data_IF_247629490594
#
_entry.id   IF_247629490594
#
_cell.length_a   1.000
_cell.length_b   1.000
_cell.length_c   1.000
_cell.angle_alpha   90.00
_cell.angle_beta   90.00
_cell.angle_gamma   90.00
#
_symmetry.space_group_name_H-M   'P 1'
#
loop_
_entity.id
_entity.type
_entity.pdbx_description
1 polymer ?
#
# COMPACT_ATOMS: atom_id res chain seq x y z
N UNK A 1 -37.52 48.89 21.31
CA UNK A 1 -36.39 48.02 20.60
C UNK A 1 -34.94 48.64 21.04
N UNK A 2 -35.00 49.41 20.42
CA UNK A 2 -33.38 50.06 20.35
C UNK A 2 -32.71 49.96 21.45
N UNK A 3 -33.00 50.85 22.40
CA UNK A 3 -33.10 50.50 23.90
C UNK A 3 -32.45 49.26 24.20
N UNK A 4 -33.79 48.27 24.15
CA UNK A 4 -33.31 46.92 24.59
C UNK A 4 -31.97 46.42 24.33
N UNK A 5 -31.52 46.17 22.61
CA UNK A 5 -30.90 46.26 22.08
C UNK A 5 -29.43 46.50 22.69
N UNK A 6 -29.65 47.90 23.23
CA UNK A 6 -28.52 48.73 23.59
C UNK A 6 -28.27 47.89 25.49
N UNK A 7 -28.95 48.07 25.79
CA UNK A 7 -29.17 47.21 27.30
C UNK A 7 -28.59 45.77 27.73
N UNK A 8 -28.86 45.14 26.24
CA UNK A 8 -28.26 43.78 26.43
C UNK A 8 -26.79 44.00 25.98
N UNK A 9 -26.61 45.09 25.10
CA UNK A 9 -25.12 44.91 24.26
C UNK A 9 -24.41 45.38 25.78
N UNK A 10 -24.61 45.80 26.52
CA UNK A 10 -23.82 46.38 27.96
C UNK A 10 -23.47 44.80 28.08
N UNK A 11 -24.08 43.57 28.39
CA UNK A 11 -23.79 42.90 29.15
C UNK A 11 -23.37 41.64 28.21
N UNK A 12 -23.08 42.36 26.72
CA UNK A 12 -22.71 40.98 26.04
C UNK A 12 -21.42 40.38 26.18
N UNK A 13 -20.25 40.76 26.82
CA UNK A 13 -19.24 40.09 27.42
C UNK A 13 -19.59 38.96 28.34
N UNK A 14 -20.56 38.92 28.92
CA UNK A 14 -21.00 38.07 29.97
C UNK A 14 -21.52 36.88 29.30
N UNK A 15 -22.71 37.33 28.36
CA UNK A 15 -23.56 36.34 27.49
C UNK A 15 -22.92 35.69 26.51
N UNK A 16 -21.67 36.56 25.61
CA UNK A 16 -20.57 35.41 25.24
C UNK A 16 -20.01 34.09 26.22
N UNK A 17 -19.40 35.04 27.15
CA UNK A 17 -18.44 33.98 27.95
C UNK A 17 -19.40 32.98 28.80
N UNK A 18 -21.06 33.13 28.94
CA UNK A 18 -21.77 31.80 29.31
C UNK A 18 -22.07 31.26 28.23
N UNK A 19 -22.18 31.59 26.97
CA UNK A 19 -22.47 30.93 26.26
C UNK A 19 -21.07 29.96 25.46
N UNK A 20 -19.94 30.51 25.51
CA UNK A 20 -18.62 29.65 25.27
C UNK A 20 -18.30 28.38 26.14
N UNK A 21 -19.20 28.37 27.97
CA UNK A 21 -19.14 27.73 28.64
C UNK A 21 -19.79 26.74 28.48
N UNK A 22 -21.15 26.74 28.19
CA UNK A 22 -22.03 26.03 27.82
C UNK A 22 -21.87 25.40 26.79
N UNK A 23 -21.12 25.44 25.99
CA UNK A 23 -20.75 25.20 24.41
C UNK A 23 -19.92 23.73 24.74
N UNK A 24 -18.75 24.44 25.62
CA UNK A 24 -17.58 23.10 26.20
C UNK A 24 -18.59 22.01 27.25
N UNK A 25 -19.32 22.37 27.92
CA UNK A 25 -19.97 21.29 28.71
C UNK A 25 -20.81 20.33 27.71
N UNK A 26 -21.76 21.01 26.62
CA UNK A 26 -22.43 19.97 25.30
C UNK A 26 -21.28 19.46 24.95
N UNK A 27 -20.36 19.79 24.45
CA UNK A 27 -18.80 18.76 23.85
C UNK A 27 -18.84 18.16 24.93
N UNK A 28 -18.37 18.22 26.18
CA UNK A 28 -17.92 17.05 26.76
C UNK A 28 -19.17 16.23 27.24
N UNK A 29 -20.28 16.58 27.39
CA UNK A 29 -21.22 15.62 27.52
C UNK A 29 -21.28 14.44 26.11
N UNK A 30 -21.07 15.17 25.39
CA UNK A 30 -21.59 14.76 24.16
C UNK A 30 -20.64 13.46 24.00
N UNK A 31 -19.38 14.02 24.10
CA UNK A 31 -18.03 13.22 24.09
C UNK A 31 -18.19 11.57 25.26
N UNK A 32 -18.23 11.57 26.12
CA UNK A 32 -18.71 11.31 27.31
C UNK A 32 -20.25 10.31 27.11
N UNK A 33 -21.05 10.27 26.29
CA UNK A 33 -21.85 10.00 26.24
C UNK A 33 -21.93 8.88 25.38
N UNK A 34 -21.26 9.46 24.23
CA UNK A 34 -20.70 8.35 23.27
C UNK A 34 -19.83 7.74 23.68
N UNK A 35 -18.39 7.65 23.98
CA UNK A 35 -17.52 6.63 25.29
C UNK A 35 -18.60 5.78 26.00
N UNK A 36 -19.76 6.29 26.70
CA UNK A 36 -20.09 5.48 27.96
C UNK A 36 -20.89 4.40 27.04
N UNK A 37 -21.48 4.88 25.38
CA UNK A 37 -22.14 3.95 25.08
C UNK A 37 -21.46 2.68 23.79
N UNK A 38 -20.81 3.52 23.41
CA UNK A 38 -19.67 2.24 22.71
C UNK A 38 -18.44 1.52 23.36
N UNK A 39 -18.14 2.29 24.62
CA UNK A 39 -17.15 1.50 25.33
C UNK A 39 -16.03 2.29 24.41
N UNK A 40 -15.99 3.15 24.16
CA UNK A 40 -14.28 4.09 24.20
C UNK A 40 -13.44 3.90 25.65
N UNK A 41 -12.33 3.65 24.95
CA UNK A 41 -11.13 4.03 26.11
C UNK A 41 -10.71 5.77 26.39
N UNK A 42 -9.99 6.07 27.13
CA UNK A 42 -8.91 6.67 27.41
C UNK A 42 -7.98 6.48 26.51
N UNK A 43 -7.39 7.15 25.83
CA UNK A 43 -6.14 6.76 25.11
C UNK A 43 -5.01 7.70 26.01
N UNK A 44 -3.51 7.16 26.11
CA UNK A 44 -2.42 7.43 26.98
C UNK A 44 -1.79 8.22 25.72
N UNK A 45 -1.96 9.36 25.63
CA UNK A 45 -0.95 10.10 24.96
C UNK A 45 0.28 10.51 25.10
N UNK A 46 1.26 10.41 24.87
CA UNK A 46 3.06 10.11 24.23
C UNK A 46 3.65 11.73 23.89
N UNK A 47 4.73 11.60 23.48
CA UNK A 47 5.51 12.50 22.58
C UNK A 47 6.73 11.44 21.97
N UNK A 48 7.02 10.21 22.29
CA UNK A 48 7.54 8.84 21.75
C UNK A 48 7.82 8.88 20.65
N UNK A 49 6.20 9.06 19.95
CA UNK A 49 5.77 9.24 18.68
C UNK A 49 5.25 7.45 18.42
N UNK A 50 4.90 6.75 19.44
CA UNK A 50 4.56 5.37 19.38
C UNK A 50 3.41 5.36 18.95
N UNK A 51 2.57 4.19 18.11
CA UNK A 51 1.63 4.46 18.06
C UNK A 51 0.98 2.77 18.27
N UNK A 52 0.17 2.30 19.55
CA UNK A 52 -0.01 1.14 19.81
C UNK A 52 -2.04 0.95 20.44
N UNK A 53 -2.44 0.62 19.36
CA UNK A 53 -4.15 0.74 19.50
C UNK A 53 -4.31 -0.91 19.45
N UNK A 54 -5.38 -1.42 20.75
CA UNK A 54 -5.34 -2.98 20.62
C UNK A 54 -7.24 -3.20 20.35
N UNK A 55 -7.32 -3.76 19.58
CA UNK A 55 -8.62 -3.81 19.16
C UNK A 55 -9.35 -2.90 18.86
N UNK A 56 -9.14 -1.74 17.90
CA UNK A 56 -9.08 -0.57 17.44
C UNK A 56 -10.13 -0.96 16.58
N UNK A 57 -11.55 -0.06 16.83
CA UNK A 57 -12.70 -0.32 15.60
C UNK A 57 -13.09 1.02 15.08
N UNK A 58 -13.92 1.00 13.97
CA UNK A 58 -14.23 2.60 13.45
C UNK A 58 -15.11 3.03 13.45
N UNK A 59 -15.14 4.06 14.00
CA UNK A 59 -16.46 4.55 14.89
C UNK A 59 -17.37 4.58 13.68
N UNK A 60 -17.87 5.20 13.01
CA UNK A 60 -18.89 5.37 11.97
C UNK A 60 -18.96 3.47 11.22
N UNK A 61 -18.12 2.89 10.93
CA UNK A 61 -18.35 1.63 10.19
C UNK A 61 -19.32 0.70 11.27
N UNK A 62 -18.78 0.42 12.38
CA UNK A 62 -18.87 -0.20 13.71
C UNK A 62 -20.73 0.51 14.32
N UNK A 63 -20.87 1.38 14.17
CA UNK A 63 -22.12 2.38 14.44
C UNK A 63 -23.20 1.84 13.35
N UNK A 64 -22.36 2.02 12.30
CA UNK A 64 -23.96 1.25 10.70
C UNK A 64 -23.83 0.11 10.88
N UNK A 65 -23.37 -0.67 11.74
CA UNK A 65 -22.91 -2.29 11.20
C UNK A 65 -24.24 -2.77 12.50
N UNK A 66 -24.45 -1.77 13.33
CA UNK A 66 -24.94 -2.20 14.60
C UNK A 66 -26.63 -1.62 14.24
N UNK A 67 -26.71 -1.29 13.41
CA UNK A 67 -27.95 -0.41 13.09
C UNK A 67 -28.42 -1.83 12.30
N UNK A 68 -28.14 -2.24 11.46
CA UNK A 68 -28.78 -3.33 10.61
C UNK A 68 -29.58 -4.63 11.34
N UNK A 69 -30.19 -4.77 10.50
CA UNK A 69 -31.25 -6.01 11.37
C UNK A 69 -30.89 -7.35 12.24
N UNK A 70 -31.23 -7.28 13.19
CA UNK A 70 -30.34 -8.76 13.76
C UNK A 70 -30.71 -9.89 13.10
N UNK A 71 -29.53 -10.18 13.25
CA UNK A 71 -29.36 -11.46 12.22
C UNK A 71 -28.86 -12.10 10.55
N UNK A 72 -28.79 -10.56 10.10
CA UNK A 72 -28.36 -9.58 8.89
C UNK A 72 -26.94 -8.99 8.69
N UNK A 73 -26.32 -8.64 9.95
CA UNK A 73 -25.05 -8.44 10.40
C UNK A 73 -23.99 -9.29 10.94
N UNK A 74 -22.96 -9.07 10.14
CA UNK A 74 -21.63 -9.48 10.63
C UNK A 74 -20.80 -8.49 11.76
N UNK A 75 -20.50 -8.72 13.32
CA UNK A 75 -19.67 -7.78 14.32
C UNK A 75 -18.44 -7.51 13.61
N UNK A 76 -18.14 -6.07 13.80
CA UNK A 76 -17.23 -5.27 12.94
C UNK A 76 -15.79 -6.04 13.51
N UNK A 77 -14.96 -6.56 12.50
CA UNK A 77 -13.94 -7.57 13.44
C UNK A 77 -13.08 -5.94 13.60
N UNK A 78 -12.53 -5.78 14.92
CA UNK A 78 -11.57 -4.83 15.71
C UNK A 78 -9.89 -5.56 15.64
N UNK A 79 -9.00 -4.68 15.18
CA UNK A 79 -7.63 -4.70 14.63
C UNK A 79 -6.70 -4.17 15.71
N UNK A 80 -5.83 -5.00 15.85
CA UNK A 80 -4.47 -4.19 16.47
C UNK A 80 -3.54 -3.32 15.53
N UNK A 81 -3.34 -2.36 15.63
CA UNK A 81 -1.64 -1.42 15.04
C UNK A 81 -0.73 -1.31 16.37
N UNK A 82 0.33 -1.45 15.90
CA UNK A 82 1.62 -1.23 16.53
C UNK A 82 2.44 -1.09 15.29
N UNK A 83 3.32 0.53 16.20
CA UNK A 83 3.93 1.12 14.93
C UNK A 83 5.11 1.80 16.36
N UNK A 84 6.26 1.46 15.86
CA UNK A 84 7.70 1.77 16.42
C UNK A 84 7.82 3.80 15.65
N UNK A 85 8.30 4.49 16.00
CA UNK A 85 8.65 5.96 15.73
C UNK A 85 9.30 6.09 13.96
N UNK A 86 8.62 6.17 13.16
CA UNK A 86 8.91 6.13 11.67
C UNK A 86 9.09 4.23 11.08
N UNK A 87 8.60 3.91 11.44
CA UNK A 87 7.99 2.67 10.94
C UNK A 87 6.98 2.99 9.59
N UNK A 88 6.67 1.61 8.85
CA UNK A 88 6.00 2.10 7.44
C UNK A 88 5.46 0.83 7.48
N UNK A 89 4.46 0.27 7.82
CA UNK A 89 3.35 -0.21 7.23
C UNK A 89 3.18 -0.50 6.04
N UNK A 90 3.88 -1.71 5.12
CA UNK A 90 3.30 -2.58 4.04
C UNK A 90 2.02 -3.20 3.97
N UNK A 91 0.54 -2.82 3.92
CA UNK A 91 -0.33 -3.68 3.98
C UNK A 91 -0.93 -4.13 2.50
N UNK A 92 -1.04 -5.39 2.01
CA UNK A 92 -1.67 -6.34 1.13
C UNK A 92 -2.58 -6.94 1.16
N UNK A 93 -3.53 -7.02 0.29
CA UNK A 93 -4.64 -7.91 0.23
C UNK A 93 -5.52 -7.53 -0.33
N UNK A 94 -6.91 -8.56 -1.15
CA UNK A 94 -7.89 -8.28 -2.59
C UNK A 94 -8.11 -6.93 -2.34
N UNK A 95 -9.02 -6.46 -3.12
CA UNK A 95 -9.94 -4.98 -3.06
C UNK A 95 -11.12 -5.98 -1.91
N UNK A 96 -11.77 -4.89 -1.56
CA UNK A 96 -12.82 -5.10 -0.43
C UNK A 96 -12.54 -6.23 0.91
N UNK A 97 -11.17 -6.41 1.13
CA UNK A 97 -10.79 -6.90 2.48
C UNK A 97 -11.01 -6.06 3.51
N UNK A 98 -11.15 -4.53 3.84
CA UNK A 98 -11.24 -3.87 4.55
C UNK A 98 -9.82 -2.95 4.92
N UNK A 99 -8.54 -3.18 3.95
CA UNK A 99 -7.46 -2.25 3.68
C UNK A 99 -8.17 -0.91 4.60
N UNK A 100 -8.97 -0.53 3.24
CA UNK A 100 -9.07 1.35 3.34
C UNK A 100 -9.68 1.71 4.44
N UNK A 101 -10.93 0.85 5.06
CA UNK A 101 -11.52 0.98 6.59
C UNK A 101 -10.25 0.71 7.51
N UNK A 102 -9.25 -0.11 7.39
CA UNK A 102 -8.17 -0.24 8.49
C UNK A 102 -7.63 0.90 9.04
N UNK A 103 -7.03 1.70 7.66
CA UNK A 103 -6.33 2.61 7.23
C UNK A 103 -6.98 4.09 7.92
N UNK A 104 -7.90 4.31 7.35
CA UNK A 104 -8.98 5.25 7.39
C UNK A 104 -9.02 5.11 9.47
N UNK A 105 -9.45 4.07 9.72
CA UNK A 105 -9.83 3.74 11.22
C UNK A 105 -8.64 4.37 12.08
N UNK A 106 -7.20 4.16 11.73
CA UNK A 106 -6.15 4.40 12.65
C UNK A 106 -6.30 6.16 12.53
N UNK A 107 -6.57 6.42 11.42
CA UNK A 107 -6.30 8.12 10.99
C UNK A 107 -7.58 8.68 12.33
N UNK A 108 -8.55 8.07 12.27
CA UNK A 108 -9.64 8.53 13.07
C UNK A 108 -9.78 8.56 14.37
N UNK A 109 -8.72 7.21 15.27
CA UNK A 109 -8.55 7.19 16.37
C UNK A 109 -7.17 8.32 16.95
N UNK A 110 -6.34 8.41 16.08
CA UNK A 110 -5.57 9.33 16.30
C UNK A 110 -6.28 10.69 16.30
N UNK A 111 -6.72 11.40 15.42
CA UNK A 111 -7.55 12.86 15.89
C UNK A 111 -8.51 12.65 16.49
N UNK A 112 -9.14 11.64 16.85
CA UNK A 112 -10.17 11.41 18.08
C UNK A 112 -9.45 11.76 19.47
N UNK A 113 -8.60 11.06 20.06
CA UNK A 113 -7.47 11.18 21.07
C UNK A 113 -6.59 12.69 21.24
N UNK A 114 -6.51 13.47 19.74
CA UNK A 114 -5.92 14.73 19.95
C UNK A 114 -7.02 15.86 19.97
N UNK A 115 -8.62 15.74 19.40
CA UNK A 115 -9.40 16.20 20.24
C UNK A 115 -9.95 16.03 21.27
N UNK A 116 -9.28 15.43 22.07
CA UNK A 116 -9.83 15.09 24.19
C UNK A 116 -10.70 14.36 24.09
N UNK A 117 -11.20 12.80 22.90
CA UNK A 117 -11.85 12.38 23.03
C UNK A 117 -11.54 11.15 23.74
N UNK A 118 -12.53 10.20 23.80
CA UNK A 118 -12.50 8.72 24.15
C UNK A 118 -12.28 7.79 22.83
N UNK A 119 -11.65 6.91 22.42
CA UNK A 119 -11.21 6.41 21.25
C UNK A 119 -11.99 4.64 21.79
N UNK A 120 -12.50 4.35 19.89
CA UNK A 120 -13.16 2.91 20.10
C UNK A 120 -12.04 1.98 20.05
N UNK A 121 -11.65 1.94 20.76
CA UNK A 121 -10.02 0.43 21.05
C UNK A 121 -10.32 0.05 22.58
N UNK A 122 -10.14 -1.15 22.63
CA UNK A 122 -9.86 -1.57 24.27
C UNK A 122 -8.47 -1.06 24.89
N UNK A 123 -7.63 -0.78 24.40
CA UNK A 123 -6.22 0.03 24.96
C UNK A 123 -5.81 0.71 23.67
N UNK A 124 -5.51 2.26 24.10
CA UNK A 124 -4.30 2.93 22.74
C UNK A 124 -3.34 3.82 23.86
N UNK A 125 -2.36 3.86 23.06
CA UNK A 125 -1.33 4.81 23.31
C UNK A 125 -0.47 4.99 21.59
N UNK A 126 -1.16 6.92 21.66
CA UNK A 126 -0.99 7.70 20.80
C UNK A 126 0.00 8.60 20.94
N UNK A 127 1.42 8.25 20.22
CA UNK A 127 2.09 9.47 20.29
C UNK A 127 1.72 10.54 19.66
N UNK A 128 1.67 12.01 19.74
CA UNK A 128 1.21 13.18 19.29
C UNK A 128 1.77 13.32 17.96
N UNK A 129 0.83 13.77 17.09
CA UNK A 129 1.36 13.56 15.26
C UNK A 129 0.70 15.16 14.99
N UNK A 130 1.88 15.90 14.54
CA UNK A 130 1.69 17.32 13.79
C UNK A 130 0.96 17.44 12.68
N UNK A 131 0.71 16.34 11.95
CA UNK A 131 -0.33 16.22 10.61
C UNK A 131 -0.44 15.16 10.26
N UNK A 132 -1.95 14.42 10.19
CA UNK A 132 -2.21 13.75 9.36
C UNK A 132 -2.14 13.51 7.72
N UNK A 133 -1.62 13.52 6.99
CA UNK A 133 -1.23 13.09 5.59
C UNK A 133 -2.49 12.39 5.05
N UNK A 134 -3.48 12.07 3.69
CA UNK A 134 -4.22 11.32 3.49
C UNK A 134 -3.93 11.08 2.29
N UNK A 135 -3.80 10.07 1.20
CA UNK A 135 -3.78 10.20 -0.05
C UNK A 135 -4.68 8.27 -0.20
N UNK A 136 -6.21 8.70 -0.08
CA UNK A 136 -7.24 7.70 0.17
C UNK A 136 -8.28 7.99 -0.91
N UNK A 137 -8.16 7.01 -2.48
CA UNK A 137 -8.77 7.56 -3.21
C UNK A 137 -10.04 7.90 -3.35
N UNK A 138 -10.82 9.49 -3.38
CA UNK A 138 -11.81 10.20 -3.88
C UNK A 138 -12.32 9.85 -4.70
N UNK A 139 -14.03 9.49 -5.16
CA UNK A 139 -14.54 9.49 -5.82
C UNK A 139 -14.19 10.27 -6.75
N UNK A 140 -14.03 9.99 -8.50
CA UNK A 140 -13.38 10.79 -9.21
C UNK A 140 -14.34 12.46 -9.15
N UNK A 141 -12.79 13.60 -8.86
CA UNK A 141 -13.80 14.93 -9.43
C UNK A 141 -13.18 14.95 -10.60
N UNK A 142 -13.85 14.45 -11.49
CA UNK A 142 -13.87 14.65 -13.31
C UNK A 142 -13.95 16.16 -12.90
N UNK A 143 -14.10 17.02 -12.00
CA UNK A 143 -14.60 18.38 -12.77
C UNK A 143 -13.60 19.22 -12.90
N UNK A 144 -12.29 19.33 -13.03
CA UNK A 144 -11.18 19.78 -13.40
C UNK A 144 -10.32 19.43 -14.22
N UNK A 145 -10.47 18.90 -15.43
CA UNK A 145 -9.54 18.14 -16.78
C UNK A 145 -8.23 17.43 -16.29
N UNK A 146 -8.08 17.35 -15.41
CA UNK A 146 -6.65 16.77 -14.85
C UNK A 146 -7.04 15.38 -14.82
N UNK A 147 -5.71 14.55 -15.39
CA UNK A 147 -5.93 13.08 -15.56
C UNK A 147 -5.54 12.71 -13.88
N UNK A 148 -6.57 11.55 -13.69
CA UNK A 148 -6.80 10.99 -12.14
C UNK A 148 -5.17 11.00 -11.39
N UNK A 149 -4.28 10.32 -12.53
CA UNK A 149 -3.15 10.03 -11.84
C UNK A 149 -2.27 11.37 -11.91
N UNK A 150 -2.44 12.67 -12.49
CA UNK A 150 -1.79 13.38 -11.89
C UNK A 150 -2.06 14.04 -11.34
N UNK A 151 -3.76 14.31 -10.40
CA UNK A 151 -4.25 14.65 -9.16
C UNK A 151 -3.20 13.57 -7.85
N UNK A 152 -3.05 12.39 -8.08
CA UNK A 152 -2.63 11.62 -7.46
C UNK A 152 -1.10 12.08 -7.25
N UNK A 153 -0.59 12.34 -8.31
CA UNK A 153 0.96 12.84 -8.08
C UNK A 153 1.08 13.93 -7.52
N UNK A 154 -0.21 14.76 -7.58
CA UNK A 154 -0.05 15.98 -6.36
C UNK A 154 -0.05 16.00 -5.42
N UNK A 155 -1.11 15.14 -4.91
CA UNK A 155 -1.37 14.84 -3.28
C UNK A 155 -0.73 14.25 -2.78
N UNK A 156 0.39 12.78 -3.39
CA UNK A 156 1.35 12.37 -3.34
C UNK A 156 2.87 13.33 -2.94
N UNK A 157 3.14 14.19 -4.00
CA UNK A 157 4.00 15.52 -3.74
C UNK A 157 3.92 16.08 -2.31
N UNK A 158 2.71 16.39 -2.33
CA UNK A 158 2.34 17.61 -1.42
C UNK A 158 2.22 16.72 0.19
N UNK A 159 2.26 15.59 0.09
CA UNK A 159 2.67 14.60 1.42
C UNK A 159 4.05 14.68 1.61
N UNK A 160 5.18 14.50 0.78
CA UNK A 160 6.60 14.25 0.55
C UNK A 160 7.25 15.56 1.08
N UNK A 161 6.97 16.47 0.68
CA UNK A 161 6.95 17.51 0.50
C UNK A 161 6.63 18.53 1.88
N UNK A 162 5.63 18.09 2.55
CA UNK A 162 5.04 18.84 4.02
C UNK A 162 5.36 17.67 5.38
N UNK A 163 5.04 16.69 4.99
CA UNK A 163 5.25 15.41 5.99
C UNK A 163 6.18 16.06 6.97
N UNK A 164 6.50 15.57 8.21
CA UNK A 164 7.62 15.79 9.06
C UNK A 164 7.72 14.40 9.80
N UNK A 165 8.83 13.61 10.30
CA UNK A 165 9.09 12.89 11.93
C UNK A 165 7.99 12.58 12.57
N UNK A 166 6.57 13.62 12.71
CA UNK A 166 6.14 13.56 13.44
C UNK A 166 4.87 13.53 12.60
N UNK A 167 4.62 13.38 11.27
CA UNK A 167 3.85 13.07 11.10
C UNK A 167 3.25 11.49 10.81
N UNK A 168 1.50 11.51 10.55
CA UNK A 168 1.06 10.11 10.49
C UNK A 168 0.50 9.97 8.96
N UNK A 169 1.27 9.23 7.93
CA UNK A 169 0.86 9.24 6.30
C UNK A 169 0.02 7.93 5.94
N UNK A 170 -0.92 7.75 5.62
CA UNK A 170 -1.76 6.83 5.18
C UNK A 170 -1.81 7.26 3.21
N UNK A 171 -1.45 5.77 2.81
CA UNK A 171 -1.55 5.84 1.45
C UNK A 171 -2.09 5.14 1.15
N UNK A 172 -3.32 4.72 0.01
CA UNK A 172 -4.21 3.71 -0.29
C UNK A 172 -3.98 3.46 -1.42
N UNK A 173 -2.76 2.78 -2.27
CA UNK A 173 -3.68 2.55 -3.70
C UNK A 173 -2.29 3.05 -4.90
N UNK A 174 -1.50 3.92 -4.59
CA UNK A 174 -0.38 4.40 -5.29
C UNK A 174 -0.07 3.73 -6.41
N UNK A 175 0.12 4.66 -7.67
CA UNK A 175 0.46 3.76 -9.29
C UNK A 175 -0.83 3.09 -9.85
N UNK A 176 -1.63 3.26 -9.63
CA UNK A 176 -3.34 2.63 -9.85
C UNK A 176 -3.30 3.39 -11.17
N UNK A 177 -3.14 4.48 -11.64
CA UNK A 177 -3.79 5.14 -12.63
C UNK A 177 -2.70 4.94 -13.97
N UNK A 178 -1.28 4.59 -14.18
CA UNK A 178 -0.05 4.03 -14.97
C UNK A 178 -0.07 2.82 -15.28
N UNK A 179 0.72 2.24 -15.90
CA UNK A 179 0.98 1.65 -16.30
C UNK A 179 1.50 0.82 -15.11
N UNK A 180 1.51 -0.73 -15.04
CA UNK A 180 2.00 -1.52 -14.02
C UNK A 180 3.19 -1.36 -13.30
N UNK A 181 4.48 -1.55 -14.35
CA UNK A 181 6.06 -1.29 -14.01
C UNK A 181 6.22 0.27 -13.23
N UNK A 182 5.53 0.99 -14.02
CA UNK A 182 5.15 2.84 -13.55
C UNK A 182 5.09 2.73 -12.38
N UNK A 183 3.46 1.93 -11.88
CA UNK A 183 3.12 2.15 -11.09
C UNK A 183 3.89 1.61 -9.45
N UNK A 184 4.53 -0.11 -9.66
CA UNK A 184 5.41 -0.38 -8.73
C UNK A 184 6.40 0.49 -8.53
N UNK A 185 7.11 1.10 -9.42
CA UNK A 185 8.42 1.84 -9.53
C UNK A 185 8.03 2.96 -8.91
N UNK A 186 7.19 4.00 -8.66
CA UNK A 186 7.06 5.18 -8.45
C UNK A 186 6.47 4.62 -6.66
N UNK A 187 5.47 3.59 -6.06
CA UNK A 187 5.40 3.28 -5.30
C UNK A 187 6.43 2.54 -4.35
N UNK A 188 7.37 2.00 -5.09
CA UNK A 188 8.62 1.73 -4.14
C UNK A 188 9.37 3.13 -3.87
N UNK A 189 9.93 4.16 -5.14
CA UNK A 189 10.74 5.12 -5.04
C UNK A 189 9.55 6.11 -3.60
N UNK A 190 8.55 5.95 -3.46
CA UNK A 190 8.06 6.48 -2.35
C UNK A 190 8.01 6.09 -1.00
N UNK A 191 8.19 4.58 -1.09
CA UNK A 191 8.46 4.36 0.11
C UNK A 191 10.19 3.88 0.63
N UNK A 192 10.76 4.12 -0.44
CA UNK A 192 12.17 4.28 -0.14
C UNK A 192 12.33 5.97 0.43
N UNK A 193 11.51 6.69 -0.30
CA UNK A 193 12.09 8.25 0.06
C UNK A 193 11.80 8.66 1.59
N UNK A 194 10.29 8.16 2.07
CA UNK A 194 9.69 8.40 3.07
C UNK A 194 10.49 7.63 4.13
N UNK A 195 11.42 6.70 3.68
CA UNK A 195 12.20 5.69 4.98
C UNK A 195 13.67 6.76 5.14
N UNK A 196 14.15 6.96 3.70
CA UNK A 196 15.80 6.87 4.08
C UNK A 196 15.80 8.32 4.22
N UNK A 197 14.91 9.15 4.13
CA UNK A 197 15.13 10.94 3.78
C UNK A 197 15.48 11.11 5.42
N UNK A 198 16.31 11.68 6.42
CA UNK A 198 16.63 11.97 7.06
C UNK A 198 15.57 12.78 7.85
N UNK A 199 15.33 13.84 7.40
CA UNK A 199 13.97 15.03 8.05
C UNK A 199 12.58 14.02 8.23
N UNK A 200 12.28 12.73 7.39
CA UNK A 200 11.14 12.76 7.27
C UNK A 200 10.85 11.73 8.08
N UNK A 201 11.08 10.03 7.57
CA UNK A 201 11.01 9.01 8.76
C UNK A 201 9.74 9.13 9.66
N UNK A 202 8.55 9.91 8.62
CA UNK A 202 6.85 9.75 9.46
C UNK A 202 6.54 8.01 9.26
N UNK A 203 5.91 7.98 10.69
CA UNK A 203 5.02 7.00 10.30
C UNK A 203 3.75 6.85 9.20
N UNK A 204 4.34 5.27 8.39
CA UNK A 204 3.29 5.34 7.15
C UNK A 204 2.52 4.08 7.07
N UNK A 205 1.23 4.04 7.10
CA UNK A 205 0.21 3.00 6.87
C UNK A 205 -0.07 3.01 5.24
N UNK A 206 0.95 1.69 4.50
CA UNK A 206 0.35 2.12 2.98
C UNK A 206 -0.24 0.87 2.37
N UNK A 207 -1.58 0.97 1.97
CA UNK A 207 -2.41 -0.12 1.13
C UNK A 207 -1.79 -0.16 0.25
N UNK A 208 -1.50 -1.32 -0.79
CA UNK A 208 -1.25 -1.75 -2.01
C UNK A 208 -1.63 -2.97 -2.76
N UNK A 209 -2.22 -3.34 -3.64
CA UNK A 209 -1.99 -4.17 -4.28
C UNK A 209 -1.03 -4.94 -4.83
N UNK A 210 0.55 -4.05 -5.52
CA UNK A 210 1.47 -4.59 -5.75
C UNK A 210 2.13 -5.47 -4.67
N UNK A 211 2.42 -6.84 -4.83
CA UNK A 211 3.11 -7.25 -3.71
C UNK A 211 4.49 -7.76 -3.99
N UNK A 212 5.10 -6.82 -4.68
CA UNK A 212 6.46 -6.77 -5.40
C UNK A 212 7.14 -5.65 -4.00
N UNK A 213 5.94 -4.71 -3.70
CA UNK A 213 6.81 -4.19 -2.68
C UNK A 213 6.78 -4.66 -1.36
N UNK A 214 6.59 -5.68 -0.66
CA UNK A 214 6.87 -6.47 0.22
C UNK A 214 8.09 -6.99 0.31
N UNK A 215 9.01 -7.20 -0.94
CA UNK A 215 10.05 -7.12 -0.64
C UNK A 215 11.11 -6.29 0.00
N UNK A 216 10.04 -5.09 0.03
CA UNK A 216 11.08 -3.61 1.12
C UNK A 216 11.35 -3.61 2.43
N UNK A 217 10.18 -4.80 3.04
CA UNK A 217 11.07 -5.65 4.73
C UNK A 217 11.84 -5.94 4.82
N UNK A 218 12.18 -6.54 3.43
CA UNK A 218 13.86 -7.17 3.68
C UNK A 218 15.38 -6.53 3.42
N UNK A 219 14.64 -5.22 2.86
CA UNK A 219 15.61 -4.38 2.72
C UNK A 219 15.77 -3.05 3.35
N UNK A 220 14.25 -2.73 3.79
CA UNK A 220 14.71 -1.44 4.72
C UNK A 220 14.05 -2.15 6.31
N UNK A 221 15.20 -1.42 7.21
CA UNK A 221 15.04 -2.26 8.58
C UNK A 221 13.45 -1.76 9.37
N UNK A 222 12.82 -0.69 9.12
CA UNK A 222 11.90 0.23 9.52
C UNK A 222 10.57 -0.23 8.58
N UNK A 223 10.29 -0.90 8.02
CA UNK A 223 9.87 -1.78 6.72
C UNK A 223 8.73 -2.69 7.15
N UNK A 224 7.53 -3.23 7.64
CA UNK A 224 6.79 -4.40 7.88
C UNK A 224 6.11 -4.35 6.97
N UNK A 225 5.82 -5.76 6.83
CA UNK A 225 4.50 -6.87 5.96
C UNK A 225 3.57 -7.11 6.79
N UNK A 226 2.14 -6.65 6.41
CA UNK A 226 0.92 -6.91 7.06
C UNK A 226 0.41 -7.34 5.90
N UNK A 227 -1.15 -8.33 6.12
CA UNK A 227 -2.04 -8.91 5.01
C UNK A 227 -3.44 -8.98 5.63
N UNK A 228 -4.16 -8.75 4.85
CA UNK A 228 -6.06 -9.36 5.16
C UNK A 228 -5.63 -10.63 5.93
N UNK A 229 -6.10 -11.25 7.05
CA UNK A 229 -5.80 -12.53 6.59
C UNK A 229 -7.69 -13.19 5.96
N UNK A 230 -6.87 -14.31 5.11
CA UNK A 230 -8.27 -15.13 4.40
C UNK A 230 -8.08 -16.88 4.87
N UNK A 231 -9.21 -16.97 4.70
CA UNK A 231 -9.55 -18.44 5.17
C UNK A 231 -10.12 -18.77 4.20
N UNK A 232 -9.76 -20.21 3.72
CA UNK A 232 -10.16 -20.96 2.59
C UNK A 232 -10.75 -22.28 3.56
N UNK A 233 -12.00 -21.98 2.76
CA UNK A 233 -13.24 -23.51 3.59
C UNK A 233 -13.33 -24.23 1.98
N UNK A 234 -12.60 -25.41 1.84
CA UNK A 234 -12.97 -25.67 0.21
C UNK A 234 -12.73 -25.27 -0.54
N UNK A 235 -13.59 -25.10 -1.38
CA UNK A 235 -13.32 -23.70 -2.83
C UNK A 235 -13.83 -22.19 -2.37
N UNK A 236 -14.01 -21.92 -1.45
CA UNK A 236 -14.64 -21.12 -0.57
C UNK A 236 -13.47 -20.12 0.00
N UNK A 237 -13.68 -18.42 -0.59
CA UNK A 237 -12.60 -17.75 -0.09
C UNK A 237 -13.39 -16.52 0.66
N UNK A 238 -13.12 -16.54 2.31
CA UNK A 238 -13.47 -16.02 2.97
C UNK A 238 -12.75 -14.84 3.59
N UNK A 239 -12.91 -13.74 4.06
CA UNK A 239 -12.26 -12.33 4.24
C UNK A 239 -12.28 -12.53 5.70
N UNK A 240 -11.16 -12.46 6.67
CA UNK A 240 -11.73 -12.62 7.97
C UNK A 240 -11.52 -10.94 8.56
N UNK A 241 -11.69 -10.25 7.37
CA UNK A 241 -10.89 -8.83 8.29
C UNK A 241 -10.16 -8.50 9.08
N UNK A 242 -9.52 -9.45 9.59
CA UNK A 242 -8.58 -9.62 10.27
C UNK A 242 -6.89 -9.02 9.82
N UNK A 243 -6.26 -8.35 10.47
CA UNK A 243 -4.72 -7.79 10.01
C UNK A 243 -3.95 -8.36 10.74
N UNK A 244 -2.50 -9.35 9.85
CA UNK A 244 -1.70 -9.72 10.29
C UNK A 244 -0.57 -10.03 9.94
N UNK A 245 0.51 -10.19 10.46
CA UNK A 245 1.86 -9.69 9.95
C UNK A 245 2.27 -11.28 8.73
N UNK A 246 2.51 -10.37 7.92
CA UNK A 246 3.20 -10.71 7.00
C UNK A 246 3.04 -10.40 5.87
N UNK A 247 3.63 -10.90 4.59
CA UNK A 247 3.14 -10.33 3.55
C UNK A 247 2.19 -11.37 2.76
N UNK A 248 1.12 -10.76 1.58
CA UNK A 248 0.29 -11.72 0.86
C UNK A 248 1.18 -12.65 -0.13
N UNK A 249 0.70 -14.19 -0.07
CA UNK A 249 1.45 -14.62 -0.94
C UNK A 249 0.59 -14.91 -2.19
N UNK A 250 -0.63 -14.69 -2.65
CA UNK A 250 -1.27 -14.64 -3.53
C UNK A 250 -1.96 -13.94 -3.60
N UNK A 251 -2.46 -13.59 -5.19
CA UNK A 251 -3.25 -12.80 -5.73
C UNK A 251 -4.75 -13.22 -5.63
N UNK A 252 -5.96 -12.98 -4.32
CA UNK A 252 -7.42 -13.29 -4.61
C UNK A 252 -8.01 -12.65 -5.89
N UNK A 253 -7.99 -12.05 -6.63
CA UNK A 253 -8.97 -11.24 -7.66
C UNK A 253 -9.48 -12.52 -8.32
N UNK A 254 -9.20 -13.90 -8.82
CA UNK A 254 -10.03 -14.98 -9.46
C UNK A 254 -11.04 -15.33 -8.48
N UNK A 255 -10.58 -15.17 -7.28
CA UNK A 255 -11.79 -15.79 -6.43
C UNK A 255 -12.88 -14.28 -6.06
N UNK A 256 -12.03 -13.20 -5.64
CA UNK A 256 -13.37 -12.28 -5.76
C UNK A 256 -14.56 -12.09 -7.01
N UNK A 257 -13.97 -12.46 -8.05
CA UNK A 257 -14.67 -12.24 -9.01
C UNK A 257 -15.73 -13.76 -8.82
N UNK A 258 -15.49 -14.88 -8.39
CA UNK A 258 -16.60 -15.87 -8.05
C UNK A 258 -17.21 -15.50 -6.97
N UNK A 259 -17.09 -14.80 -5.84
CA UNK A 259 -17.68 -14.45 -4.69
C UNK A 259 -18.78 -13.21 -5.80
N UNK A 260 -18.03 -12.62 -6.36
CA UNK A 260 -19.31 -11.50 -7.41
C UNK A 260 -20.54 -12.54 -8.07
N UNK A 261 -20.40 -14.00 -8.30
CA UNK A 261 -21.17 -14.38 -9.33
C UNK A 261 -21.29 -14.12 -10.52
N UNK A 262 -19.66 -14.37 -10.96
CA UNK A 262 -18.97 -14.41 -12.64
C UNK A 262 -19.63 -15.73 -12.83
N UNK A 263 -19.63 -15.79 -14.08
CA UNK A 263 -20.41 -17.26 -14.60
C UNK A 263 -18.82 -18.61 -14.67
N UNK A 264 -18.87 -19.82 -14.20
CA UNK A 264 -18.02 -20.49 -14.26
C UNK A 264 -17.36 -20.66 -15.01
N UNK A 265 -17.71 -20.71 -16.62
CA UNK A 265 -16.73 -20.68 -17.52
C UNK A 265 -15.78 -19.55 -18.03
N UNK A 266 -15.84 -18.35 -17.43
CA UNK A 266 -15.10 -17.38 -17.00
C UNK A 266 -14.00 -17.08 -16.51
N UNK A 267 -14.32 -17.58 -15.05
CA UNK A 267 -13.77 -17.97 -13.80
C UNK A 267 -12.47 -19.48 -14.09
N UNK A 268 -13.24 -19.79 -15.17
CA UNK A 268 -12.25 -21.13 -15.52
C UNK A 268 -11.37 -21.00 -16.17
N UNK A 269 -11.90 -19.81 -17.01
CA UNK A 269 -10.32 -19.31 -18.62
C UNK A 269 -9.67 -18.41 -17.63
N UNK A 270 -10.31 -17.42 -16.84
CA UNK A 270 -9.05 -16.67 -16.16
C UNK A 270 -8.06 -17.35 -15.56
N UNK A 271 -8.31 -18.39 -14.70
CA UNK A 271 -7.39 -19.24 -14.01
C UNK A 271 -6.50 -19.90 -14.72
N UNK A 272 -7.05 -20.43 -16.20
CA UNK A 272 -6.38 -20.49 -17.20
C UNK A 272 -5.23 -20.39 -17.81
N UNK A 273 -5.56 -18.67 -18.08
CA UNK A 273 -4.59 -17.38 -18.74
C UNK A 273 -3.63 -16.90 -17.49
N UNK A 274 -4.14 -17.08 -16.15
CA UNK A 274 -2.99 -16.23 -15.32
C UNK A 274 -1.90 -17.65 -14.66
N UNK A 275 -2.19 -19.35 -14.86
CA UNK A 275 -1.48 -20.54 -14.75
C UNK A 275 -0.25 -19.40 -16.46
N UNK A 276 -0.58 -19.47 -17.17
CA UNK A 276 0.07 -19.22 -18.21
C UNK A 276 1.27 -17.93 -18.39
N UNK A 277 0.22 -16.71 -17.63
CA UNK A 277 1.31 -16.02 -17.11
C UNK A 277 2.42 -15.61 -16.13
N UNK A 278 1.84 -16.65 -15.13
CA UNK A 278 2.91 -16.88 -13.81
C UNK A 278 4.00 -17.87 -14.51
N UNK A 279 3.71 -19.05 -15.74
CA UNK A 279 4.66 -19.87 -16.05
C UNK A 279 5.68 -18.35 -16.97
N UNK A 280 5.28 -18.12 -17.60
CA UNK A 280 5.96 -16.89 -18.44
C UNK A 280 6.79 -16.15 -17.93
N UNK A 281 6.36 -15.52 -16.51
CA UNK A 281 7.03 -14.49 -15.41
C UNK A 281 7.86 -15.12 -14.89
N UNK A 282 7.96 -16.94 -14.83
CA UNK A 282 8.90 -17.49 -14.03
C UNK A 282 9.92 -17.97 -15.08
N UNK A 283 10.30 -17.64 -16.10
CA UNK A 283 11.17 -18.18 -17.19
C UNK A 283 12.41 -17.22 -16.70
N UNK A 284 13.43 -17.62 -16.78
CA UNK A 284 14.44 -16.90 -15.74
C UNK A 284 14.91 -15.39 -16.48
N UNK A 285 15.71 -14.80 -15.63
CA UNK A 285 16.07 -13.59 -16.04
C UNK A 285 16.18 -12.84 -16.88
N UNK A 286 15.43 -11.73 -16.45
CA UNK A 286 16.05 -9.86 -17.02
C UNK A 286 15.71 -8.55 -16.05
N UNK A 287 14.84 -8.62 -15.09
CA UNK A 287 14.39 -7.81 -14.57
C UNK A 287 15.02 -7.18 -12.85
N UNK A 288 15.85 -7.92 -12.33
CA UNK A 288 16.44 -7.94 -11.24
C UNK A 288 17.96 -7.47 -11.05
N UNK A 289 18.26 -7.61 -11.98
CA UNK A 289 19.61 -6.98 -12.32
C UNK A 289 20.03 -5.35 -12.67
N UNK A 290 18.92 -4.60 -12.76
CA UNK A 290 19.29 -3.32 -13.63
C UNK A 290 19.19 -2.31 -12.41
N UNK A 291 19.04 -2.36 -11.47
CA UNK A 291 18.96 -1.07 -10.35
C UNK A 291 20.43 -0.85 -9.40
N UNK A 292 21.07 -1.65 -9.31
CA UNK A 292 21.82 -1.63 -8.36
C UNK A 292 23.55 -0.61 -9.25
N UNK A 293 23.34 -0.05 -10.32
CA UNK A 293 24.69 0.43 -10.94
C UNK A 293 24.49 2.19 -11.00
N UNK A 294 24.70 3.00 -9.65
CA UNK A 294 24.96 3.98 -9.52
C UNK A 294 25.28 4.01 -8.10
N UNK A 295 26.05 3.24 -7.66
CA UNK A 295 27.13 3.81 -6.90
C UNK A 295 28.37 2.79 -6.93
N UNK A 296 29.64 3.49 -7.15
CA UNK A 296 30.94 2.59 -7.54
C UNK A 296 31.13 2.25 -5.96
N UNK A 297 32.34 0.85 -6.41
CA UNK A 297 33.19 0.28 -5.86
C UNK A 297 32.81 -1.15 -5.83
N UNK A 298 33.81 -2.08 -6.59
CA UNK A 298 34.95 -3.75 -6.59
C UNK A 298 33.16 -4.73 -6.45
N UNK A 299 34.13 -5.01 -7.81
CA UNK A 299 33.37 -6.54 -8.04
C UNK A 299 33.80 -7.39 -7.14
N UNK A 300 33.00 -8.59 -6.70
CA UNK A 300 33.61 -10.16 -6.49
C UNK A 300 33.74 -11.06 -7.55
N UNK A 301 34.94 -11.07 -7.91
CA UNK A 301 35.81 -12.02 -9.01
C UNK A 301 34.88 -12.84 -8.17
N UNK A 302 34.73 -14.18 -9.04
CA UNK A 302 34.28 -15.80 -8.69
C UNK A 302 32.49 -15.92 -9.21
N UNK A 303 32.80 -15.70 -10.61
CA UNK A 303 31.51 -16.75 -11.13
C UNK A 303 31.98 -17.47 -12.03
N UNK A 304 32.75 -18.80 -11.91
CA UNK A 304 33.08 -19.91 -12.78
C UNK A 304 32.86 -19.11 -13.90
N UNK A 305 32.91 -19.04 -15.03
CA UNK A 305 32.68 -18.70 -16.66
C UNK A 305 32.87 -20.63 -17.31
N UNK A 306 32.21 -21.04 -17.53
CA UNK A 306 31.86 -22.11 -18.16
C UNK A 306 32.74 -21.79 -19.55
N UNK A 307 33.65 -22.47 -20.25
CA UNK A 307 34.44 -22.32 -21.49
C UNK A 307 33.03 -22.02 -22.76
N UNK A 308 32.03 -22.83 -22.48
CA UNK A 308 30.44 -22.56 -22.98
C UNK A 308 30.33 -21.36 -23.20
N UNK A 309 29.89 -20.83 -22.18
CA UNK A 309 29.19 -19.49 -22.50
C UNK A 309 30.35 -18.42 -22.92
N UNK A 310 31.48 -18.33 -23.12
CA UNK A 310 32.08 -17.32 -23.43
C UNK A 310 32.32 -17.37 -24.99
N UNK A 311 31.96 -18.89 -25.88
CA UNK A 311 31.94 -19.41 -27.09
C UNK A 311 30.54 -19.13 -28.16
N UNK A 312 29.48 -19.08 -26.89
CA UNK A 312 27.83 -17.91 -26.89
C UNK A 312 28.04 -17.07 -27.13
N UNK A 313 28.42 -16.37 -26.41
CA UNK A 313 28.92 -15.26 -27.15
C UNK A 313 29.24 -14.25 -27.87
N UNK A 314 30.55 -15.25 -28.27
CA UNK A 314 31.37 -14.89 -29.59
C UNK A 314 30.39 -15.22 -30.61
N UNK A 315 29.58 -16.48 -31.02
CA UNK A 315 28.47 -17.05 -31.49
C UNK A 315 27.56 -15.66 -32.29
N UNK A 316 26.86 -15.74 -30.93
CA UNK A 316 25.82 -14.31 -30.85
C UNK A 316 26.60 -13.00 -31.58
N UNK A 317 27.58 -13.10 -31.33
CA UNK A 317 28.31 -11.41 -32.02
C UNK A 317 28.43 -11.46 -33.22
N UNK A 318 29.28 -12.74 -33.56
CA UNK A 318 29.11 -13.57 -35.06
C UNK A 318 27.84 -12.92 -35.65
N UNK A 319 26.71 -13.72 -35.39
CA UNK A 319 25.41 -13.29 -36.04
C UNK A 319 24.86 -12.05 -35.73
N UNK A 320 24.85 -10.86 -34.78
CA UNK A 320 25.25 -9.60 -34.93
C UNK A 320 25.33 -8.48 -35.81
N UNK A 321 26.82 -8.86 -36.35
CA UNK A 321 27.68 -8.28 -37.32
C UNK A 321 27.67 -8.45 -38.51
N UNK A 322 26.89 -9.81 -38.46
CA UNK A 322 26.65 -10.52 -40.19
C UNK A 322 25.93 -9.46 -40.72
N UNK A 323 25.99 -8.56 -42.11
CA UNK A 323 25.00 -7.73 -42.86
C UNK A 323 24.35 -8.54 -44.01
N UNK A 324 23.36 -9.24 -43.67
CA UNK A 324 22.69 -9.86 -44.64
C UNK A 324 22.28 -9.04 -45.93
N UNK A 325 22.33 -7.80 -46.18
CA UNK A 325 22.00 -7.24 -47.18
C UNK A 325 22.89 -7.30 -48.26
N UNK A 326 24.34 -7.62 -47.99
CA UNK A 326 25.49 -7.76 -48.47
C UNK A 326 26.13 -9.12 -49.35
N UNK A 327 25.43 -10.17 -48.55
CA UNK A 327 25.73 -11.07 -48.83
C UNK A 327 24.94 -11.78 -50.17
N UNK A 328 25.52 -12.85 -50.93
CA UNK A 328 25.25 -13.48 -52.51
C UNK A 328 24.48 -14.62 -51.29
N UNK A 329 23.33 -15.17 -52.37
CA UNK A 329 22.73 -16.19 -51.69
C UNK A 329 23.37 -17.72 -51.46
N UNK A 330 24.64 -17.64 -52.06
CA UNK A 330 25.52 -18.69 -51.49
C UNK A 330 26.38 -18.57 -50.83
N UNK A 331 26.53 -17.40 -50.25
CA UNK A 331 27.61 -16.90 -49.51
C UNK A 331 26.73 -16.85 -47.99
N UNK A 332 25.58 -16.75 -47.81
CA UNK A 332 24.96 -16.47 -46.90
C UNK A 332 24.42 -18.71 -46.48
N UNK A 333 24.14 -19.12 -47.67
CA UNK A 333 23.90 -20.36 -47.03
C UNK A 333 25.24 -21.03 -46.51
N UNK A 334 26.37 -20.72 -47.27
CA UNK A 334 27.84 -21.60 -46.71
C UNK A 334 28.24 -20.43 -45.39
N UNK A 335 27.45 -19.50 -44.92
CA UNK A 335 27.83 -18.92 -43.42
C UNK A 335 26.81 -19.31 -42.48
N UNK A 336 25.20 -19.64 -42.86
CA UNK A 336 24.81 -20.59 -42.05
C UNK A 336 24.69 -22.25 -41.71
N UNK A 337 25.45 -22.29 -42.85
CA UNK A 337 26.34 -24.15 -43.04
C UNK A 337 27.61 -23.74 -41.80
N UNK A 338 28.28 -22.78 -41.68
CA UNK A 338 29.37 -22.82 -40.71
C UNK A 338 29.18 -22.67 -39.60
N UNK A 339 27.71 -21.88 -39.24
CA UNK A 339 27.34 -21.55 -37.78
C UNK A 339 26.36 -22.76 -37.19
N UNK A 340 25.98 -23.45 -38.17
CA UNK A 340 25.06 -24.16 -37.37
C UNK A 340 26.41 -25.82 -37.36
N UNK A 341 27.66 -25.87 -38.36
CA UNK A 341 28.66 -26.49 -37.30
C UNK A 341 29.08 -26.68 -36.13
N UNK A 342 29.74 -24.64 -35.80
CA UNK A 342 29.89 -24.43 -34.77
C UNK A 342 29.00 -25.00 -33.17
N UNK A 343 27.71 -24.74 -33.32
CA UNK A 343 26.78 -24.88 -32.69
C UNK A 343 26.72 -26.12 -32.69
N UNK A 344 26.59 -27.26 -33.57
CA UNK A 344 26.73 -28.56 -33.61
C UNK A 344 27.93 -29.21 -32.32
N UNK A 345 29.05 -28.81 -32.60
CA UNK A 345 30.40 -28.46 -31.76
C UNK A 345 30.21 -28.34 -30.22
N UNK A 346 29.46 -27.40 -30.05
CA UNK A 346 29.17 -26.94 -28.51
C UNK A 346 28.10 -27.53 -27.97
N UNK A 347 27.23 -28.26 -28.58
CA UNK A 347 26.53 -29.46 -28.33
C UNK A 347 26.80 -30.36 -27.69
N UNK A 348 27.46 -31.10 -28.94
CA UNK A 348 28.32 -32.29 -28.48
C UNK A 348 29.55 -32.48 -27.12
N UNK A 349 30.29 -31.20 -27.13
CA UNK A 349 30.89 -30.82 -25.86
C UNK A 349 30.11 -30.70 -24.63
N UNK A 350 28.43 -30.40 -24.18
CA UNK A 350 27.76 -30.61 -23.31
C UNK A 350 26.85 -32.19 -22.69
N UNK A 351 27.16 -33.10 -23.53
CA UNK A 351 26.77 -34.09 -23.48
C UNK A 351 27.68 -35.30 -23.07
#
# INVERSE_FOLDING_TARGET
>A
FRELCQEIGQYSERLLGTARALARLDVYTALAEVALRRNYVRPTLTEDGRLDIRAGRHPVVEAVADRRPSGLAEPFVPNDVRMEPGEIIILTGPNMSGKSTFLRQVAIIVLMAQIGSFVPADEATIGVVDRIFTRIGAQDEIAAGQSTFMVEMIETANILNNATSRSLIILDEIGRGTSTYDGISIAWAVVEHIHNHPRLRAKTLFATHYHELTELADRLPRVRNYNVAVAEEGDQVVFLHRIVPGGADRSYGIHVAELAGLPRTVVRRARQILADLEAEARAPEALVRRVDQEVGVQLPLFTAQSPVDGRLAELAKALRDLDVAELTPLEAINKLYELQQEVAELMEEQD
#
